data_IF_560111136782
#
_entry.id   IF_560111136782
#
_cell.length_a   1.000
_cell.length_b   1.000
_cell.length_c   1.000
_cell.angle_alpha   90.00
_cell.angle_beta   90.00
_cell.angle_gamma   90.00
#
_symmetry.space_group_name_H-M   'P 1'
#
loop_
_entity.id
_entity.type
_entity.pdbx_description
1 polymer ?
#
# COMPACT_ATOMS: atom_id res chain seq x y z
N UNK A 1 33.19 2.55 -1.39
CA UNK A 1 31.77 2.23 -0.99
C UNK A 1 31.66 0.90 -1.31
N UNK A 2 31.47 0.26 0.26
CA UNK A 2 30.61 -0.90 0.18
C UNK A 2 28.98 -1.07 0.14
N UNK A 3 28.48 -2.02 -0.80
CA UNK A 3 27.03 -1.30 -0.89
C UNK A 3 26.68 -2.51 0.34
N UNK A 4 25.89 -1.55 0.91
CA UNK A 4 24.68 -2.03 1.98
C UNK A 4 23.81 -2.68 1.26
N UNK A 5 23.85 -4.14 1.50
CA UNK A 5 22.52 -4.73 1.58
C UNK A 5 21.18 -4.84 1.99
N UNK A 6 20.54 -3.96 1.52
CA UNK A 6 18.92 -3.73 2.68
C UNK A 6 18.34 -4.94 2.63
N UNK A 7 17.67 -5.78 3.54
CA UNK A 7 17.24 -6.87 3.64
C UNK A 7 15.74 -6.22 3.71
N UNK A 8 15.22 -5.44 2.42
CA UNK A 8 13.61 -5.58 2.44
C UNK A 8 12.79 -6.70 2.73
N UNK A 9 11.92 -6.59 3.60
CA UNK A 9 11.25 -7.63 3.18
C UNK A 9 9.87 -8.09 2.21
N UNK A 10 9.91 -9.10 1.92
CA UNK A 10 8.99 -9.09 -0.01
C UNK A 10 7.87 -8.42 0.75
N UNK A 11 7.53 -8.16 -0.50
CA UNK A 11 5.79 -7.00 -0.35
C UNK A 11 5.28 -7.33 -1.53
N UNK A 12 4.19 -8.24 -1.60
CA UNK A 12 2.70 -8.40 -2.61
C UNK A 12 1.98 -7.71 -2.72
N UNK A 13 1.91 -6.88 -3.99
CA UNK A 13 0.67 -6.43 -3.99
C UNK A 13 -0.44 -6.70 -4.74
N UNK A 14 -1.81 -7.29 -4.26
CA UNK A 14 -3.06 -7.72 -5.36
C UNK A 14 -4.18 -6.44 -5.70
N UNK A 15 -4.16 -5.91 -7.04
CA UNK A 15 -4.51 -5.17 -7.90
C UNK A 15 -6.01 -5.93 -8.18
N UNK A 16 -6.78 -4.77 -6.94
CA UNK A 16 -8.37 -4.54 -7.66
C UNK A 16 -9.06 -3.59 -7.91
N UNK A 17 -9.06 -3.18 -9.54
CA UNK A 17 -9.28 -1.91 -9.78
C UNK A 17 -10.63 -2.30 -10.75
N UNK A 18 -11.52 -1.31 -10.73
CA UNK A 18 -13.13 -0.73 -11.40
C UNK A 18 -12.64 0.81 -12.32
N UNK A 19 -12.84 0.68 -13.23
CA UNK A 19 -12.46 1.91 -13.76
C UNK A 19 -11.78 2.88 -13.75
N UNK A 20 -11.01 3.05 -13.06
CA UNK A 20 -9.43 3.93 -12.44
C UNK A 20 -8.23 3.44 -12.55
N UNK A 21 -7.34 4.94 -13.08
CA UNK A 21 -6.15 4.55 -12.96
C UNK A 21 -5.66 4.76 -11.65
N UNK A 22 -4.97 3.77 -11.53
CA UNK A 22 -4.18 4.11 -10.19
C UNK A 22 -2.89 3.15 -9.93
N UNK A 23 -1.68 4.09 -9.82
CA UNK A 23 -0.50 3.10 -9.90
C UNK A 23 0.46 3.35 -8.51
N UNK A 24 1.04 2.62 -7.96
CA UNK A 24 1.24 2.69 -6.46
C UNK A 24 3.04 2.44 -6.22
N UNK A 25 3.42 2.76 -5.14
CA UNK A 25 4.82 2.51 -4.67
C UNK A 25 4.83 2.20 -2.83
N UNK A 26 5.38 1.05 -2.60
CA UNK A 26 5.30 0.46 -1.67
C UNK A 26 6.76 0.84 -1.08
N UNK A 27 6.47 1.06 0.23
CA UNK A 27 8.05 1.73 1.35
C UNK A 27 7.97 0.85 2.45
N UNK A 28 9.28 0.13 2.13
CA UNK A 28 9.37 -0.72 3.70
C UNK A 28 10.44 0.32 4.78
N UNK A 29 8.95 1.17 5.79
CA UNK A 29 10.01 2.04 6.47
C UNK A 29 10.51 1.74 7.85
N UNK A 30 9.83 0.72 8.36
CA UNK A 30 10.29 -0.22 9.69
C UNK A 30 10.32 -1.27 9.57
N UNK A 31 10.81 -2.33 10.55
CA UNK A 31 10.67 -3.45 10.49
C UNK A 31 9.32 -4.04 10.87
N UNK A 32 8.75 -3.10 11.36
CA UNK A 32 6.86 -3.36 11.71
C UNK A 32 6.24 -2.58 11.41
N UNK A 33 6.27 -1.70 10.75
CA UNK A 33 5.50 -0.11 9.67
C UNK A 33 5.92 -0.16 8.20
N UNK A 34 4.92 -0.17 7.62
CA UNK A 34 4.49 -0.19 6.10
C UNK A 34 4.25 1.00 5.89
N UNK A 35 4.68 1.80 4.44
CA UNK A 35 3.93 2.46 3.72
C UNK A 35 3.53 2.38 2.64
N UNK A 36 2.39 2.65 1.35
CA UNK A 36 2.22 2.92 0.46
C UNK A 36 1.77 3.80 -0.08
N UNK A 37 2.34 4.61 -1.20
CA UNK A 37 1.82 5.65 -1.97
C UNK A 37 0.83 4.95 -3.04
N UNK A 38 -0.45 6.00 -2.97
CA UNK A 38 -1.11 5.49 -3.70
C UNK A 38 -1.72 6.74 -4.58
N UNK A 39 -1.01 6.31 -5.92
CA UNK A 39 -1.17 7.79 -7.21
C UNK A 39 -2.31 7.01 -7.79
N UNK A 40 -3.15 8.27 -8.43
CA UNK A 40 -4.62 8.32 -9.57
C UNK A 40 -4.01 9.49 -10.17
N UNK A 41 -3.68 8.94 -11.28
CA UNK A 41 -3.50 9.23 -12.49
C UNK A 41 -4.29 9.41 -14.19
N UNK A 42 -5.50 9.24 -12.90
CA UNK A 42 -7.11 9.59 -14.27
C UNK A 42 -7.21 10.68 -13.88
N UNK A 43 -9.21 10.43 -14.51
CA UNK A 43 -9.31 11.81 -14.73
C UNK A 43 -10.67 11.74 -13.57
N UNK A 44 -10.78 10.74 -12.70
CA UNK A 44 -12.00 10.72 -11.93
C UNK A 44 -11.33 10.63 -10.53
N UNK A 45 -12.18 11.06 -9.42
CA UNK A 45 -11.66 10.71 -7.91
C UNK A 45 -12.05 9.19 -7.67
N UNK A 46 -11.12 8.42 -6.89
CA UNK A 46 -11.03 7.23 -6.78
C UNK A 46 -11.36 7.30 -5.15
N UNK A 47 -11.85 5.87 -4.59
CA UNK A 47 -12.52 5.75 -3.48
C UNK A 47 -11.57 4.52 -3.23
N UNK A 48 -10.48 3.75 -2.69
CA UNK A 48 -9.32 3.14 -2.01
C UNK A 48 -9.39 2.55 -0.76
N UNK A 49 -9.51 1.32 -0.94
CA UNK A 49 -9.18 0.25 0.34
C UNK A 49 -7.86 -0.18 0.26
N UNK A 50 -7.12 0.07 0.89
CA UNK A 50 -5.87 -0.85 1.30
C UNK A 50 -5.51 -1.59 2.57
N UNK A 51 -5.65 -2.61 2.62
CA UNK A 51 -5.63 -4.11 3.16
C UNK A 51 -4.57 -4.56 3.38
N UNK A 52 -3.56 -4.05 4.95
CA UNK A 52 -2.16 -4.32 4.93
C UNK A 52 -1.99 -5.86 5.91
N UNK A 53 -1.63 -7.30 5.33
CA UNK A 53 -1.44 -8.43 5.97
C UNK A 53 -0.17 -8.79 6.41
N UNK A 54 0.26 -9.04 7.37
CA UNK A 54 1.18 -9.60 8.15
C UNK A 54 1.46 -10.84 8.98
N UNK A 55 1.38 -12.16 8.09
CA UNK A 55 1.40 -13.08 8.50
C UNK A 55 0.02 -13.88 9.23
N UNK A 56 0.19 -14.34 10.75
CA UNK A 56 -0.97 -14.51 11.27
C UNK A 56 -1.92 -13.22 12.35
N UNK A 57 -1.47 -12.07 12.26
CA UNK A 57 -1.90 -10.95 12.47
C UNK A 57 -3.42 -10.54 12.00
N UNK A 58 -4.28 -9.75 12.51
CA UNK A 58 -5.72 -9.42 11.48
C UNK A 58 -5.11 -8.60 10.96
N UNK A 59 -5.43 -8.59 9.67
CA UNK A 59 -5.78 -7.55 8.54
C UNK A 59 -5.61 -6.19 8.84
N UNK A 60 -4.62 -5.24 8.72
CA UNK A 60 -5.29 -4.18 9.22
C UNK A 60 -6.27 -3.12 7.73
N UNK A 61 -7.35 -2.59 7.79
CA UNK A 61 -7.87 -1.91 6.70
C UNK A 61 -7.65 -0.60 6.34
N UNK A 62 -7.16 0.47 5.71
CA UNK A 62 -7.08 1.90 5.43
C UNK A 62 -8.27 2.24 4.33
N UNK A 63 -8.66 2.92 4.63
CA UNK A 63 -9.86 3.64 3.61
C UNK A 63 -9.27 5.10 3.01
N UNK A 64 -8.77 5.20 1.89
CA UNK A 64 -8.49 6.87 1.57
C UNK A 64 -9.08 7.18 0.14
N UNK A 65 -9.89 8.32 0.12
CA UNK A 65 -10.12 9.14 -1.19
C UNK A 65 -8.69 9.25 -1.98
N UNK A 66 -8.80 9.25 -3.25
CA UNK A 66 -7.56 9.53 -4.16
C UNK A 66 -7.92 10.66 -5.24
N UNK A 67 -7.84 12.07 -4.82
CA UNK A 67 -8.51 12.69 -6.06
C UNK A 67 -7.81 12.78 -7.54
N UNK A 68 -8.45 13.13 -8.77
CA UNK A 68 -7.88 13.12 -9.75
C UNK A 68 -6.62 13.47 -9.97
N UNK A 69 -5.40 13.16 -10.81
CA UNK A 69 -4.27 13.91 -10.62
C UNK A 69 -3.72 13.71 -9.38
N UNK A 70 -3.97 12.81 -7.93
CA UNK A 70 -3.40 13.55 -7.08
C UNK A 70 -2.59 11.79 -6.31
N UNK A 71 -1.84 12.32 -5.37
CA UNK A 71 -1.62 11.17 -4.40
C UNK A 71 -1.97 11.45 -2.98
N UNK A 72 -1.53 10.04 -2.53
CA UNK A 72 -1.89 10.01 -1.00
C UNK A 72 -0.71 8.75 -0.56
N UNK A 73 0.12 9.10 1.05
CA UNK A 73 0.54 7.68 1.73
C UNK A 73 -0.44 7.13 2.54
N UNK A 74 -0.51 6.08 2.55
CA UNK A 74 -1.01 5.01 3.48
C UNK A 74 -0.13 4.32 3.97
N UNK A 75 0.13 4.11 5.90
CA UNK A 75 0.64 3.59 6.46
C UNK A 75 0.17 2.79 7.27
N UNK A 76 1.06 1.52 7.97
CA UNK A 76 0.11 0.39 8.70
C UNK A 76 1.26 0.45 9.90
N UNK A 77 1.38 0.61 11.05
CA UNK A 77 1.95 -0.76 12.15
C UNK A 77 1.48 -1.61 12.36
N UNK A 78 1.96 -3.03 12.75
CA UNK A 78 1.53 -4.02 13.34
C UNK A 78 3.06 -4.33 14.52
N UNK A 79 2.08 -5.20 15.45
CA UNK A 79 2.64 -5.49 16.44
C UNK A 79 3.68 -6.56 16.54
N UNK A 80 3.80 -7.16 15.23
CA UNK A 80 5.12 -7.95 14.89
C UNK A 80 6.08 -7.45 14.11
N UNK A 81 7.05 -7.44 14.03
CA UNK A 81 7.58 -7.88 12.99
C UNK A 81 7.62 -8.35 11.51
N UNK A 82 7.42 -7.48 10.72
CA UNK A 82 6.52 -7.88 9.36
C UNK A 82 8.01 -8.72 8.56
N UNK A 83 7.66 -10.15 8.26
CA UNK A 83 8.46 -11.37 7.62
C UNK A 83 8.29 -10.79 6.55
N UNK A 84 6.57 -11.12 5.65
CA UNK A 84 6.13 -10.58 4.85
C UNK A 84 5.08 -10.08 4.59
N UNK A 85 5.20 -9.21 3.98
CA UNK A 85 3.38 -8.16 3.48
C UNK A 85 3.07 -8.73 2.76
N UNK A 86 1.53 -8.75 2.71
CA UNK A 86 0.43 -8.68 1.49
C UNK A 86 -0.27 -7.49 1.75
N UNK A 87 -0.44 -6.70 0.53
CA UNK A 87 -1.16 -5.30 0.41
C UNK A 87 -2.12 -5.69 -0.85
N UNK A 88 -3.58 -5.98 -0.21
CA UNK A 88 -4.83 -5.69 -0.98
C UNK A 88 -5.32 -4.58 -1.67
N UNK A 89 -4.42 -3.32 -2.79
CA UNK A 89 -5.15 -2.03 -2.93
C UNK A 89 -6.64 -2.15 -4.15
N UNK A 90 -7.72 -2.09 -3.12
CA UNK A 90 -8.90 -2.17 -3.92
C UNK A 90 -9.18 -0.84 -4.49
N UNK A 91 -9.21 -0.69 -5.98
CA UNK A 91 -9.96 1.28 -5.99
C UNK A 91 -10.91 0.77 -6.53
N UNK A 92 -12.12 1.97 -7.13
CA UNK A 92 -13.08 2.28 -7.44
C UNK A 92 -13.79 3.62 -7.77
N UNK A 93 -14.34 4.47 -8.68
CA UNK A 93 -14.44 5.65 -8.48
C UNK A 93 -15.36 6.12 -7.55
N UNK A 94 -15.04 7.42 -7.01
CA UNK A 94 -15.41 7.76 -5.68
C UNK A 94 -17.13 7.84 -5.76
#
# INVERSE_FOLDING_TARGET
MLPVTAFAYPIEVEKQYQDVKIDYATHDVYHDTVAITVNNYGDVDAKCSVVFTNGPEAPRTRRVQVGAGKSVEVSSKFNRSIIKLRIKLICQPA
#
